data_IF_469135448341
#
_entry.id   IF_469135448341
#
_cell.length_a   1.000
_cell.length_b   1.000
_cell.length_c   1.000
_cell.angle_alpha   90.00
_cell.angle_beta   90.00
_cell.angle_gamma   90.00
#
_symmetry.space_group_name_H-M   'P 1'
#
loop_
_entity.id
_entity.type
_entity.pdbx_description
1 polymer ?
#
# COMPACT_ATOMS: atom_id res chain seq x y z
N UNK A 1 -6.48 -13.20 -8.90
CA UNK A 1 -6.55 -11.96 -8.26
C UNK A 1 -5.17 -11.49 -8.38
N UNK A 2 -5.29 -10.17 -8.63
CA UNK A 2 -3.57 -9.60 -9.28
C UNK A 2 -2.95 -9.17 -7.96
N UNK A 3 -3.42 -9.69 -6.85
CA UNK A 3 -2.96 -9.17 -4.95
C UNK A 3 -3.12 -10.51 -4.29
N UNK A 4 -2.22 -10.82 -3.57
CA UNK A 4 -2.78 -11.10 -2.34
C UNK A 4 -2.76 -10.97 -0.67
N UNK A 5 -3.29 -11.40 0.18
CA UNK A 5 -3.10 -10.68 1.58
C UNK A 5 -3.10 -11.89 2.67
N UNK A 6 -1.42 -11.68 3.06
CA UNK A 6 -1.41 -12.78 4.06
C UNK A 6 -0.66 -11.74 5.29
N UNK A 7 -1.32 -12.40 6.99
CA UNK A 7 -0.64 -11.79 7.61
C UNK A 7 0.52 -12.42 7.98
N UNK A 8 1.71 -11.31 8.20
CA UNK A 8 2.73 -12.11 8.56
C UNK A 8 3.16 -12.20 9.91
N UNK A 9 3.11 -13.12 11.04
CA UNK A 9 3.32 -12.94 12.24
C UNK A 9 4.49 -12.81 12.70
N UNK A 10 5.02 -13.11 12.14
CA UNK A 10 7.22 -12.94 12.06
C UNK A 10 7.59 -12.18 12.10
N UNK A 11 7.31 -10.86 10.95
CA UNK A 11 7.40 -9.49 10.51
C UNK A 11 6.92 -8.43 11.26
N UNK A 12 5.32 -9.16 11.47
CA UNK A 12 4.20 -8.38 12.36
C UNK A 12 4.13 -7.27 11.45
N UNK A 13 3.29 -7.51 10.30
CA UNK A 13 2.45 -6.72 9.34
C UNK A 13 1.77 -7.17 8.22
N UNK A 14 1.20 -7.15 7.80
CA UNK A 14 -0.15 -7.27 6.87
C UNK A 14 0.62 -7.70 5.58
N UNK A 15 0.82 -8.36 5.18
CA UNK A 15 1.61 -8.39 3.55
C UNK A 15 0.88 -8.46 2.53
N UNK A 16 0.67 -7.27 1.63
CA UNK A 16 -0.14 -7.42 0.13
C UNK A 16 0.79 -7.86 -0.56
N UNK A 17 1.03 -9.16 -1.53
CA UNK A 17 2.26 -9.20 -2.70
C UNK A 17 0.95 -8.80 -4.14
N UNK A 18 1.36 -7.94 -4.64
CA UNK A 18 1.02 -7.60 -5.86
C UNK A 18 1.74 -8.53 -6.90
N UNK A 19 1.24 -9.08 -7.87
CA UNK A 19 1.92 -9.57 -9.09
C UNK A 19 1.12 -9.44 -11.01
N UNK A 20 1.94 -9.82 -11.75
CA UNK A 20 1.20 -10.15 -12.76
C UNK A 20 0.24 -8.42 -13.20
N UNK A 21 -0.81 -8.30 -13.75
CA UNK A 21 -0.89 -7.02 -14.45
C UNK A 21 -1.85 -6.33 -13.17
N UNK A 22 -1.86 -4.79 -12.80
CA UNK A 22 -2.34 -5.00 -11.53
C UNK A 22 -3.25 -3.35 -12.38
N UNK A 23 -4.68 -3.16 -12.33
CA UNK A 23 -5.42 -1.73 -12.80
C UNK A 23 -6.13 -1.50 -12.01
N UNK A 24 -6.85 -0.25 -12.23
CA UNK A 24 -7.57 0.86 -11.44
C UNK A 24 -8.49 -0.52 -10.76
N UNK A 25 -9.17 -1.17 -11.34
CA UNK A 25 -10.53 -1.88 -10.95
C UNK A 25 -9.99 -2.40 -9.46
N UNK A 26 -8.86 -3.06 -9.38
CA UNK A 26 -8.28 -3.81 -8.47
C UNK A 26 -7.98 -2.65 -7.34
N UNK A 27 -7.46 -1.69 -7.34
CA UNK A 27 -7.12 -0.39 -6.36
C UNK A 27 -7.42 -0.52 -4.74
N UNK A 28 -8.89 -0.15 -5.55
CA UNK A 28 -10.06 0.48 -4.33
C UNK A 28 -10.08 -0.88 -3.55
N UNK A 29 -10.16 -2.07 -4.06
CA UNK A 29 -10.55 -3.23 -3.44
C UNK A 29 -9.26 -3.79 -3.11
N UNK A 30 -8.25 -3.51 -3.55
CA UNK A 30 -7.29 -4.29 -2.19
C UNK A 30 -6.89 -3.04 -1.14
N UNK A 31 -7.02 -1.95 -1.31
CA UNK A 31 -6.71 -1.01 -0.36
C UNK A 31 -7.95 -1.22 0.80
N UNK A 32 -9.12 -1.54 0.77
CA UNK A 32 -10.49 -2.17 1.59
C UNK A 32 -9.97 -3.24 1.90
N UNK A 33 -9.64 -4.36 1.23
CA UNK A 33 -9.47 -5.53 2.16
C UNK A 33 -7.94 -5.35 3.39
N UNK A 34 -6.60 -5.43 2.36
CA UNK A 34 -5.63 -4.42 3.69
C UNK A 34 -5.93 -3.89 4.53
N UNK A 35 -6.93 -2.85 4.41
CA UNK A 35 -7.23 -2.20 5.71
C UNK A 35 -7.80 -2.66 6.76
N UNK A 36 -9.03 -3.84 6.21
CA UNK A 36 -9.38 -4.59 7.23
C UNK A 36 -8.63 -5.53 7.74
N UNK A 37 -7.71 -6.19 7.05
CA UNK A 37 -6.75 -6.92 7.79
C UNK A 37 -6.17 -5.94 8.61
N UNK A 38 -5.79 -5.08 8.74
CA UNK A 38 -4.78 -3.75 9.22
C UNK A 38 -6.04 -3.40 10.92
N UNK A 39 -6.90 -3.51 10.43
CA UNK A 39 -8.00 -3.57 11.67
C UNK A 39 -8.06 -4.08 12.48
N UNK A 40 -7.96 -5.59 11.90
CA UNK A 40 -8.58 -7.12 12.80
C UNK A 40 -7.25 -7.04 13.47
N UNK A 41 -5.87 -7.28 12.67
CA UNK A 41 -4.89 -7.71 13.51
C UNK A 41 -3.94 -6.84 14.04
N UNK A 42 -4.05 -5.22 13.74
CA UNK A 42 -3.49 -4.40 14.73
C UNK A 42 -2.04 -4.13 14.13
N UNK A 43 -1.93 -4.61 12.98
CA UNK A 43 -0.41 -4.29 12.36
C UNK A 43 -0.73 -3.00 11.18
N UNK A 44 0.72 -2.74 10.57
CA UNK A 44 0.74 -1.67 9.60
C UNK A 44 1.01 -2.73 8.41
N UNK A 45 0.54 -2.37 7.31
CA UNK A 45 0.70 -2.60 5.89
C UNK A 45 1.91 -2.09 4.74
N UNK A 46 2.58 -3.78 4.80
CA UNK A 46 3.41 -3.77 3.55
C UNK A 46 2.49 -4.46 2.04
N UNK A 47 2.86 -2.97 1.43
CA UNK A 47 2.90 -3.45 -0.12
C UNK A 47 4.08 -3.94 -1.07
N UNK A 48 4.20 -4.76 -1.40
CA UNK A 48 4.94 -5.38 -2.63
C UNK A 48 4.50 -5.72 -3.94
N UNK A 49 5.06 -4.40 -4.71
CA UNK A 49 4.92 -4.99 -6.11
C UNK A 49 5.30 -5.05 -6.72
N UNK A 50 6.84 -5.77 -6.40
CA UNK A 50 7.94 -5.60 -7.65
C UNK A 50 8.00 -7.05 -8.11
N UNK A 51 6.87 -7.49 -8.37
CA UNK A 51 6.39 -8.83 -9.07
C UNK A 51 5.14 -8.26 -9.50
N UNK A 52 4.85 -7.14 -10.32
CA UNK A 52 3.83 -6.67 -10.74
C UNK A 52 4.87 -6.58 -11.88
N UNK A 53 3.94 -7.42 -13.32
CA UNK A 53 4.93 -7.43 -14.41
C UNK A 53 4.06 -5.57 -15.10
N UNK A 54 2.88 -5.03 -15.08
CA UNK A 54 3.04 -3.97 -15.45
C UNK A 54 1.51 -3.33 -14.58
N UNK A 55 1.61 -2.37 -14.16
CA UNK A 55 0.47 -0.96 -13.45
C UNK A 55 -0.48 -0.48 -14.86
N UNK A 56 -0.97 -1.01 -14.98
CA UNK A 56 -2.26 0.07 -15.49
C UNK A 56 -3.18 0.95 -15.19
N UNK A 57 -2.25 2.05 -14.64
CA UNK A 57 -2.97 2.84 -14.04
C UNK A 57 -2.43 3.90 -14.38
N UNK A 58 -3.69 5.02 -14.60
CA UNK A 58 -2.76 6.38 -14.37
C UNK A 58 -3.01 7.10 -13.43
N UNK A 59 -2.27 8.60 -13.72
CA UNK A 59 -2.28 9.30 -12.04
C UNK A 59 -3.94 9.77 -11.91
N UNK A 60 -4.67 9.93 -12.20
CA UNK A 60 -6.17 10.34 -12.27
C UNK A 60 -6.54 9.04 -10.91
N UNK A 61 -6.57 7.79 -11.26
CA UNK A 61 -6.88 7.29 -10.50
C UNK A 61 -6.72 7.14 -8.92
N UNK A 62 -5.30 7.08 -9.14
CA UNK A 62 -4.49 6.94 -8.16
C UNK A 62 -4.82 8.17 -7.30
N UNK A 63 -4.76 9.26 -7.32
CA UNK A 63 -5.44 10.66 -7.16
C UNK A 63 -6.80 10.77 -6.46
N UNK A 64 -7.73 9.50 -6.54
CA UNK A 64 -9.39 9.72 -6.99
C UNK A 64 -9.36 8.64 -5.06
N UNK A 65 -8.38 7.69 -5.53
CA UNK A 65 -8.29 6.29 -4.23
C UNK A 65 -8.53 7.05 -3.06
N UNK A 66 -7.66 8.23 -2.39
CA UNK A 66 -7.85 8.21 -0.49
C UNK A 66 -8.90 9.21 -0.82
N UNK A 67 -9.37 9.93 -1.50
CA UNK A 67 -10.62 10.91 -1.85
C UNK A 67 -12.39 10.30 -2.08
N UNK A 68 -11.94 8.80 -2.43
CA UNK A 68 -13.26 8.36 -2.92
C UNK A 68 -13.17 6.63 -2.24
N UNK A 69 -12.44 6.22 -1.64
CA UNK A 69 -12.88 4.76 -1.09
C UNK A 69 -12.82 5.22 0.25
N UNK A 70 -14.02 4.39 0.78
CA UNK A 70 -14.03 4.85 1.91
C UNK A 70 -13.43 4.50 3.25
N UNK A 71 -12.29 3.49 2.92
CA UNK A 71 -11.72 2.87 3.58
C UNK A 71 -10.32 3.92 3.96
N UNK A 72 -9.78 4.04 2.81
CA UNK A 72 -8.84 5.56 3.21
C UNK A 72 -9.39 6.76 3.17
N UNK A 73 -10.95 7.14 3.74
CA UNK A 73 -11.45 8.03 4.15
C UNK A 73 -11.86 8.22 5.95
N UNK A 74 -11.39 7.52 5.92
CA UNK A 74 -11.91 6.49 7.61
C UNK A 74 -11.46 7.35 8.43
N UNK A 75 -11.54 8.16 9.51
CA UNK A 75 -10.88 8.90 10.85
C UNK A 75 -9.48 8.03 11.12
N UNK A 76 -9.61 6.70 11.34
CA UNK A 76 -8.50 6.09 11.87
C UNK A 76 -7.60 5.64 10.46
N UNK A 77 -8.02 6.20 9.57
CA UNK A 77 -6.52 5.93 8.66
C UNK A 77 -5.42 5.95 8.47
N UNK A 78 -4.96 7.09 8.99
CA UNK A 78 -3.84 7.83 8.94
C UNK A 78 -2.93 7.10 10.22
N UNK A 79 -3.32 6.21 11.49
CA UNK A 79 -2.85 5.78 12.13
C UNK A 79 -2.58 4.16 11.59
N UNK A 80 -2.80 3.83 10.69
CA UNK A 80 -2.14 2.23 9.70
C UNK A 80 -0.88 3.23 9.16
N UNK A 81 0.32 2.95 9.43
CA UNK A 81 1.23 3.49 8.42
C UNK A 81 1.27 2.07 7.06
N UNK A 82 1.78 2.79 5.88
CA UNK A 82 1.19 1.86 4.87
C UNK A 82 2.95 2.01 3.60
N UNK A 83 3.94 0.80 3.93
CA UNK A 83 4.64 1.04 2.82
C UNK A 83 4.79 0.62 1.58
N UNK A 84 5.62 0.75 0.38
CA UNK A 84 5.53 0.22 -0.57
C UNK A 84 7.00 -0.06 -1.15
N UNK A 85 7.07 -1.60 -1.34
CA UNK A 85 7.97 -1.71 -1.86
C UNK A 85 8.30 -2.08 -3.48
N UNK A 86 9.06 -1.31 -4.17
CA UNK A 86 9.20 -1.11 -5.45
C UNK A 86 10.42 -1.32 -6.06
N UNK A 87 10.54 -1.44 -7.62
CA UNK A 87 11.46 -1.74 -8.38
C UNK A 87 11.84 -0.11 -9.27
N UNK A 88 12.87 0.32 -8.98
CA UNK A 88 13.34 1.47 -10.24
C UNK A 88 12.40 1.82 -10.84
N UNK A 89 12.42 0.65 -11.96
CA UNK A 89 11.32 0.97 -13.32
C UNK A 89 9.67 1.44 -12.77
N UNK A 90 8.88 1.07 -11.26
CA UNK A 90 8.30 1.76 -10.77
C UNK A 90 8.32 3.03 -10.20
N UNK A 91 9.53 3.90 -10.17
CA UNK A 91 9.04 4.40 -9.29
C UNK A 91 8.14 5.86 -9.42
N UNK A 92 7.91 6.37 -10.70
CA UNK A 92 7.41 7.28 -11.11
C UNK A 92 5.72 7.56 -10.62
N UNK A 93 5.29 6.28 -10.69
CA UNK A 93 3.81 5.87 -10.17
C UNK A 93 3.80 5.89 -8.51
N UNK A 94 4.87 5.41 -7.80
CA UNK A 94 4.61 4.92 -6.62
C UNK A 94 5.22 6.42 -5.84
N UNK A 95 5.64 6.97 -6.33
CA UNK A 95 6.24 8.95 -5.93
C UNK A 95 4.79 9.74 -6.41
N UNK A 96 3.98 9.45 -7.33
CA UNK A 96 2.63 9.62 -7.17
C UNK A 96 1.39 9.54 -6.03
N UNK A 97 1.93 8.21 -5.92
CA UNK A 97 0.84 7.54 -5.08
C UNK A 97 1.04 7.74 -3.63
N UNK A 98 2.67 7.94 -3.31
CA UNK A 98 2.84 8.37 -2.10
C UNK A 98 2.51 9.94 -2.03
N UNK A 99 2.57 10.65 -2.83
CA UNK A 99 2.71 11.96 -2.49
C UNK A 99 1.09 12.34 -2.34
N UNK A 100 0.14 11.83 -3.48
CA UNK A 100 -0.96 11.79 -3.51
C UNK A 100 -1.59 11.70 -1.73
N UNK A 101 -1.52 10.46 -1.39
CA UNK A 101 -1.81 9.73 0.08
C UNK A 101 -1.39 10.61 0.81
N UNK A 102 -0.14 11.17 0.62
CA UNK A 102 0.40 12.11 2.02
C UNK A 102 -0.39 13.34 2.00
N UNK A 103 -0.88 13.92 0.85
CA UNK A 103 -1.55 15.15 0.64
C UNK A 103 -2.80 15.20 1.55
N UNK A 104 -3.73 13.94 1.34
CA UNK A 104 -4.57 13.52 2.83
C UNK A 104 -4.38 13.46 3.77
N UNK A 105 -3.20 13.42 4.14
CA UNK A 105 -3.00 13.00 5.56
C UNK A 105 -2.73 11.56 5.94
N UNK A 106 -2.94 10.59 5.34
CA UNK A 106 -2.25 9.31 5.20
C UNK A 106 -1.09 9.30 5.10
N UNK A 107 -0.68 8.03 6.26
CA UNK A 107 1.04 7.92 6.90
C UNK A 107 1.54 6.82 5.69
N UNK A 108 1.74 7.38 4.23
CA UNK A 108 2.57 6.00 3.29
C UNK A 108 3.90 6.45 2.94
N UNK A 109 4.94 5.84 2.72
CA UNK A 109 5.98 6.01 2.22
C UNK A 109 6.18 4.62 1.56
N UNK A 110 7.34 5.20 0.29
CA UNK A 110 7.88 4.08 -0.45
C UNK A 110 9.30 3.96 0.19
N UNK A 111 9.54 2.32 -0.21
CA UNK A 111 10.91 1.75 -0.13
C UNK A 111 11.38 1.11 -1.37
N UNK A 112 13.31 1.00 -1.66
CA UNK A 112 12.90 -0.03 -2.61
C UNK A 112 13.79 -1.29 -1.97
N UNK A 113 13.78 -1.45 -0.52
CA UNK A 113 14.46 -2.38 0.61
C UNK A 113 13.57 -2.72 1.28
N UNK A 114 12.91 -3.66 1.32
CA UNK A 114 12.11 -4.73 2.19
C UNK A 114 12.48 -4.32 3.64
N UNK A 115 13.66 -4.68 4.18
CA UNK A 115 14.00 -4.38 5.65
C UNK A 115 13.82 -3.03 6.14
N UNK A 116 14.10 -1.82 5.15
CA UNK A 116 13.61 -0.78 5.62
C UNK A 116 12.09 -0.26 5.69
N UNK A 117 11.52 -0.75 4.65
CA UNK A 117 10.04 -0.86 5.05
C UNK A 117 9.79 -1.79 6.28
N UNK A 118 9.77 -2.70 6.45
CA UNK A 118 9.05 -3.12 7.79
C UNK A 118 9.99 -2.19 8.86
N UNK A 119 11.21 -2.20 9.04
CA UNK A 119 11.48 -1.11 10.28
C UNK A 119 10.69 -0.33 10.86
N UNK A 120 10.57 0.52 9.60
CA UNK A 120 9.48 1.59 9.26
C UNK A 120 7.93 1.52 9.75
N UNK A 121 7.64 0.44 9.54
CA UNK A 121 6.20 -0.32 9.75
C UNK A 121 6.01 -0.43 11.35
N UNK A 122 7.38 -1.04 11.49
CA UNK A 122 6.91 -2.01 12.93
C UNK A 122 7.97 -0.90 14.37
N UNK A 123 8.87 0.42 13.70
CA UNK A 123 8.60 0.87 14.26
C UNK A 123 9.93 0.93 15.10
N UNK A 124 11.12 0.13 14.49
CA UNK A 124 12.38 0.00 14.65
C UNK A 124 13.65 0.43 14.12
N UNK A 125 13.14 1.82 13.61
CA UNK A 125 14.01 2.44 12.84
C UNK A 125 14.39 3.79 14.09
#
# INVERSE_FOLDING_TARGET
>A
MPYTITIDTVRRVVRVLVSGIFDAEHGPRMATDARRSAGESGLNILYDIRAASSCKLENSDIFWWPRTVPALKDPRAPRVRVATVYIPRQRAIVDFWETSFRNVGLTARAFENEEDAIGWLTGAA
#
